data_IF_104742021391
#
_entry.id   IF_104742021391
#
_cell.length_a   1.000
_cell.length_b   1.000
_cell.length_c   1.000
_cell.angle_alpha   90.00
_cell.angle_beta   90.00
_cell.angle_gamma   90.00
#
_symmetry.space_group_name_H-M   'P 1'
#
loop_
_entity.id
_entity.type
_entity.pdbx_description
1 polymer ?
#
# COMPACT_ATOMS: atom_id res chain seq x y z
N UNK A 1 -14.63 16.78 11.45
CA UNK A 1 -13.57 17.67 12.06
C UNK A 1 -12.76 18.91 11.15
N UNK A 2 -12.68 20.26 11.25
CA UNK A 2 -12.25 21.29 10.12
C UNK A 2 -10.64 21.46 10.38
N UNK A 3 -9.67 21.83 9.73
CA UNK A 3 -8.64 22.14 9.66
C UNK A 3 -7.49 21.48 8.44
N UNK A 4 -7.85 20.99 8.11
CA UNK A 4 -6.05 20.35 6.57
C UNK A 4 -6.08 21.82 6.38
N UNK A 5 -5.05 22.62 6.32
CA UNK A 5 -4.61 23.54 4.74
C UNK A 5 -4.04 22.36 3.86
N UNK A 6 -4.60 22.78 2.35
CA UNK A 6 -4.24 22.14 1.33
C UNK A 6 -3.43 23.60 0.84
N UNK A 7 -1.53 23.29 0.21
CA UNK A 7 -0.68 23.68 -0.47
C UNK A 7 -0.95 23.52 -1.82
N UNK A 8 -1.11 24.68 -2.86
CA UNK A 8 -1.32 23.91 -4.04
C UNK A 8 0.12 24.18 -4.82
N UNK A 9 0.94 23.74 -5.04
CA UNK A 9 2.03 23.99 -5.93
C UNK A 9 1.72 24.28 -7.62
N UNK A 10 1.60 25.74 -7.39
CA UNK A 10 2.01 26.53 -8.16
C UNK A 10 3.76 26.90 -8.90
N UNK A 11 3.96 26.55 -10.10
CA UNK A 11 4.99 27.14 -10.71
C UNK A 11 4.73 27.87 -12.12
N UNK A 12 4.53 28.85 -11.85
CA UNK A 12 4.72 29.85 -13.24
C UNK A 12 6.22 30.18 -13.45
N UNK A 13 6.86 29.34 -14.67
CA UNK A 13 7.72 29.95 -14.98
C UNK A 13 7.68 31.79 -15.60
N UNK A 14 8.11 32.48 -15.20
CA UNK A 14 8.67 33.47 -15.30
C UNK A 14 9.76 33.43 -16.38
N UNK A 15 9.99 33.83 -17.91
CA UNK A 15 11.45 34.23 -18.13
C UNK A 15 11.80 35.49 -18.39
N UNK A 16 13.00 35.45 -18.31
CA UNK A 16 13.53 37.09 -18.30
C UNK A 16 14.93 36.93 -19.71
N UNK A 17 14.76 37.68 -20.26
CA UNK A 17 15.90 38.42 -21.86
C UNK A 17 17.00 38.08 -21.89
N UNK A 18 17.63 38.08 -23.09
CA UNK A 18 18.67 37.97 -23.40
C UNK A 18 19.18 39.56 -23.84
N UNK A 19 20.42 39.40 -23.42
CA UNK A 19 21.29 40.59 -23.69
C UNK A 19 22.15 40.59 -24.93
N UNK A 20 22.02 41.18 -26.23
CA UNK A 20 22.80 41.33 -27.59
C UNK A 20 24.20 41.85 -27.44
N UNK A 21 25.12 41.41 -27.80
CA UNK A 21 26.27 42.04 -28.19
C UNK A 21 26.52 41.30 -29.72
N UNK A 22 26.84 42.51 -30.14
CA UNK A 22 26.88 42.34 -31.54
C UNK A 22 28.55 42.63 -32.72
N UNK A 23 28.69 41.74 -33.03
CA UNK A 23 30.48 41.84 -33.73
C UNK A 23 30.18 41.47 -35.37
N UNK A 24 30.70 42.29 -35.71
CA UNK A 24 31.62 42.18 -37.38
C UNK A 24 31.46 40.91 -38.17
N UNK A 25 31.08 41.67 -39.82
CA UNK A 25 30.77 40.98 -41.01
C UNK A 25 32.61 40.64 -41.57
N UNK A 26 32.82 39.76 -41.60
CA UNK A 26 33.30 38.60 -42.95
C UNK A 26 32.44 38.10 -44.12
N UNK A 27 32.82 38.60 -44.92
CA UNK A 27 32.00 38.35 -46.23
C UNK A 27 33.30 37.11 -46.87
N UNK A 28 32.67 35.80 -47.32
CA UNK A 28 33.42 34.96 -48.35
C UNK A 28 32.53 33.70 -48.76
N UNK A 29 32.38 33.59 -49.40
CA UNK A 29 31.54 32.75 -50.58
C UNK A 29 31.57 30.94 -49.58
N UNK A 30 30.63 30.67 -49.24
CA UNK A 30 30.66 29.35 -48.63
C UNK A 30 28.74 28.77 -48.59
N UNK A 31 28.00 29.66 -49.72
CA UNK A 31 26.65 29.52 -49.50
C UNK A 31 25.94 27.79 -49.37
N UNK A 32 26.67 27.28 -50.60
CA UNK A 32 26.24 25.27 -50.79
C UNK A 32 25.87 24.70 -49.46
N UNK A 33 27.41 24.70 -48.76
CA UNK A 33 27.76 23.77 -48.05
C UNK A 33 27.24 23.73 -46.59
N UNK A 34 27.26 25.24 -46.03
CA UNK A 34 26.69 25.44 -45.22
C UNK A 34 25.17 25.54 -44.68
N UNK A 35 24.47 25.46 -46.33
CA UNK A 35 22.72 24.87 -45.78
C UNK A 35 22.66 23.64 -46.20
N UNK A 36 23.60 22.49 -46.56
CA UNK A 36 23.49 21.38 -46.54
C UNK A 36 23.72 20.82 -44.80
N UNK A 37 24.47 21.27 -44.52
CA UNK A 37 25.20 21.32 -43.33
C UNK A 37 24.32 21.91 -41.95
N UNK A 38 23.34 22.58 -42.27
CA UNK A 38 22.10 23.22 -41.29
C UNK A 38 21.04 22.05 -41.54
N UNK A 39 20.70 21.69 -42.77
CA UNK A 39 19.35 20.92 -43.09
C UNK A 39 19.64 19.26 -42.76
N UNK A 40 21.26 18.67 -42.71
CA UNK A 40 21.31 17.40 -41.87
C UNK A 40 21.25 17.62 -40.29
N UNK A 41 21.98 18.94 -39.63
CA UNK A 41 21.75 18.90 -38.30
C UNK A 41 20.09 19.27 -37.65
N UNK A 42 19.70 20.14 -38.42
CA UNK A 42 18.16 20.42 -38.61
C UNK A 42 17.32 18.56 -38.59
N UNK A 43 17.68 18.26 -39.37
CA UNK A 43 16.88 16.66 -39.55
C UNK A 43 16.99 15.06 -38.28
N UNK A 44 18.70 15.65 -38.20
CA UNK A 44 19.05 15.10 -37.00
C UNK A 44 18.41 15.27 -35.74
N UNK A 45 18.24 16.60 -35.35
CA UNK A 45 17.86 16.83 -33.83
C UNK A 45 16.27 16.57 -34.09
N UNK A 46 15.46 16.72 -35.04
CA UNK A 46 14.13 16.67 -35.50
C UNK A 46 13.82 14.66 -35.26
N UNK A 47 14.70 14.25 -35.99
CA UNK A 47 14.79 13.02 -35.47
C UNK A 47 14.91 12.84 -34.12
N UNK A 48 15.90 13.10 -33.61
CA UNK A 48 16.03 12.49 -31.92
C UNK A 48 14.70 13.25 -31.24
N UNK A 49 14.04 14.64 -31.66
CA UNK A 49 13.18 14.94 -30.63
C UNK A 49 12.14 13.98 -30.92
N UNK A 50 12.01 13.39 -31.88
CA UNK A 50 10.75 12.63 -32.71
C UNK A 50 11.23 11.09 -31.66
N UNK A 51 12.23 10.82 -32.12
CA UNK A 51 12.73 9.36 -30.97
C UNK A 51 12.62 9.60 -29.48
N UNK A 52 12.76 10.47 -29.00
CA UNK A 52 13.08 11.22 -27.45
C UNK A 52 11.32 11.00 -27.00
N UNK A 53 10.34 11.93 -28.09
CA UNK A 53 9.10 12.02 -27.64
C UNK A 53 8.38 10.42 -27.37
N UNK A 54 8.69 9.88 -28.58
CA UNK A 54 8.30 8.13 -29.02
C UNK A 54 8.85 7.16 -27.73
N UNK A 55 9.89 7.56 -27.73
CA UNK A 55 10.37 6.25 -26.36
C UNK A 55 10.05 6.93 -24.90
N UNK A 56 9.94 8.30 -24.61
CA UNK A 56 8.87 9.03 -23.26
C UNK A 56 7.25 8.44 -23.50
N UNK A 57 6.80 8.66 -25.03
CA UNK A 57 5.39 8.45 -24.58
C UNK A 57 4.98 6.65 -24.42
N UNK A 58 5.97 5.55 -24.86
CA UNK A 58 5.70 3.83 -24.51
C UNK A 58 6.49 3.63 -23.30
N UNK A 59 7.91 4.19 -22.70
CA UNK A 59 8.17 3.72 -22.05
C UNK A 59 9.05 3.58 -20.60
N UNK A 60 7.70 4.55 -19.95
CA UNK A 60 8.16 4.69 -18.34
C UNK A 60 6.95 4.82 -17.93
N UNK A 61 5.48 4.95 -18.15
CA UNK A 61 4.71 5.35 -17.54
C UNK A 61 3.64 4.45 -16.80
N UNK A 62 3.94 2.86 -17.16
CA UNK A 62 3.29 1.59 -17.07
C UNK A 62 3.96 0.92 -15.76
N UNK A 63 5.04 0.77 -15.10
CA UNK A 63 5.72 0.40 -13.92
C UNK A 63 5.56 0.82 -12.60
N UNK A 64 6.36 2.43 -12.58
CA UNK A 64 5.69 3.46 -11.87
C UNK A 64 3.81 3.62 -11.32
N UNK A 65 3.62 3.86 -12.62
CA UNK A 65 1.74 3.68 -11.76
C UNK A 65 1.47 2.27 -11.44
N UNK A 66 1.77 0.70 -11.62
CA UNK A 66 1.33 -0.01 -11.00
C UNK A 66 1.83 -0.09 -9.31
N UNK A 67 3.09 0.27 -8.99
CA UNK A 67 3.58 0.31 -7.75
C UNK A 67 2.66 1.25 -6.80
N UNK A 68 2.21 2.15 -7.61
CA UNK A 68 0.95 3.08 -6.58
C UNK A 68 0.20 2.37 -6.09
N UNK A 69 -0.40 1.24 -6.59
CA UNK A 69 -1.59 0.30 -5.92
C UNK A 69 -0.91 -0.44 -4.32
N UNK A 70 0.21 -0.56 -4.25
CA UNK A 70 0.63 -1.19 -3.28
C UNK A 70 1.58 -0.42 -2.27
N UNK A 71 2.11 0.69 -2.58
CA UNK A 71 2.07 1.92 -1.52
C UNK A 71 2.31 2.94 -2.11
N UNK A 72 1.90 4.50 -0.95
CA UNK A 72 1.92 5.40 -2.43
C UNK A 72 2.91 5.82 -1.36
N UNK A 73 3.64 5.40 -0.42
CA UNK A 73 5.24 5.46 0.02
C UNK A 73 6.00 5.15 -0.42
N UNK A 74 7.36 5.47 -0.85
CA UNK A 74 8.52 4.50 -1.29
C UNK A 74 8.80 3.42 -0.76
N UNK A 75 9.41 2.37 -1.27
CA UNK A 75 9.44 0.66 -0.41
C UNK A 75 10.71 0.48 -0.80
N UNK A 76 11.87 -0.40 0.13
CA UNK A 76 12.89 -0.97 -0.60
C UNK A 76 11.73 -2.60 -1.17
N UNK A 77 10.55 -2.99 -0.90
CA UNK A 77 9.71 -3.71 -1.05
C UNK A 77 9.11 -3.78 -2.63
N UNK A 78 9.26 -2.57 -3.83
CA UNK A 78 8.81 -2.88 -4.76
C UNK A 78 9.53 -3.64 -5.44
N UNK A 79 11.16 -4.05 -5.55
CA UNK A 79 11.88 -5.09 -6.23
C UNK A 79 11.05 -6.53 -6.05
N UNK A 80 10.11 -6.68 -5.26
CA UNK A 80 9.76 -8.24 -5.33
C UNK A 80 8.55 -7.50 -5.51
N UNK A 81 7.99 -6.90 -6.23
CA UNK A 81 6.67 -7.24 -7.21
C UNK A 81 6.88 -7.23 -8.71
N UNK A 82 6.31 -8.50 -8.90
CA UNK A 82 6.21 -8.91 -10.24
C UNK A 82 5.38 -8.17 -11.45
N UNK A 83 5.85 -8.19 -12.25
CA UNK A 83 5.67 -7.62 -13.46
C UNK A 83 4.03 -8.33 -13.78
N UNK A 84 3.79 -9.59 -13.94
CA UNK A 84 3.00 -10.28 -13.96
C UNK A 84 2.04 -9.82 -12.78
N UNK A 85 0.88 -9.32 -13.07
CA UNK A 85 0.01 -9.48 -11.79
C UNK A 85 -0.96 -10.60 -11.46
N UNK A 86 -1.43 -10.87 -10.48
CA UNK A 86 -2.26 -11.98 -10.08
C UNK A 86 -3.43 -11.62 -10.11
N UNK A 87 -4.67 -12.44 -11.14
CA UNK A 87 -5.98 -12.29 -11.43
C UNK A 87 -6.48 -12.86 -10.58
N UNK A 88 -7.76 -13.11 -9.69
CA UNK A 88 -8.93 -13.39 -8.78
C UNK A 88 -9.97 -12.75 -8.77
N UNK A 89 -11.02 -13.94 -9.08
CA UNK A 89 -12.16 -13.58 -8.94
C UNK A 89 -12.36 -12.95 -7.54
N UNK A 90 -13.70 -12.12 -7.66
CA UNK A 90 -14.69 -12.13 -6.24
C UNK A 90 -14.58 -13.44 -5.30
N UNK A 91 -15.06 -14.30 -5.87
CA UNK A 91 -15.02 -15.51 -5.55
C UNK A 91 -13.98 -16.30 -4.82
N UNK A 92 -12.60 -15.78 -5.44
CA UNK A 92 -11.49 -16.90 -4.56
C UNK A 92 -10.95 -16.07 -3.64
N UNK A 93 -11.40 -14.19 -3.28
CA UNK A 93 -10.61 -13.84 -2.58
C UNK A 93 -11.89 -13.55 -1.45
N UNK A 94 -12.82 -14.08 -1.22
CA UNK A 94 -14.51 -14.44 -0.36
C UNK A 94 -14.33 -15.85 -0.18
N UNK A 95 -13.94 -16.76 -0.69
CA UNK A 95 -14.16 -17.93 -0.41
C UNK A 95 -14.99 -18.62 0.03
N UNK A 96 -16.19 -18.41 -0.72
CA UNK A 96 -16.85 -18.92 -0.59
C UNK A 96 -16.75 -20.64 -1.50
N UNK A 97 -17.64 -22.06 -0.81
CA UNK A 97 -17.23 -22.78 -0.92
C UNK A 97 -16.14 -23.34 -0.58
N UNK A 98 -14.68 -22.98 -0.65
CA UNK A 98 -13.74 -23.83 -0.11
C UNK A 98 -12.88 -23.47 1.56
N UNK A 99 -12.97 -24.48 2.32
CA UNK A 99 -12.06 -24.12 3.16
C UNK A 99 -10.99 -24.13 3.06
N UNK A 100 -9.97 -23.37 3.87
CA UNK A 100 -8.58 -21.99 3.79
C UNK A 100 -7.98 -22.70 4.95
N UNK A 101 -6.80 -23.39 4.65
CA UNK A 101 -6.12 -23.61 6.05
C UNK A 101 -5.98 -22.90 7.38
N UNK A 102 -6.12 -21.76 7.26
CA UNK A 102 -6.22 -20.53 7.77
C UNK A 102 -7.45 -20.52 8.48
N UNK A 103 -8.55 -20.90 8.29
CA UNK A 103 -9.89 -20.93 8.34
C UNK A 103 -10.14 -21.77 9.74
N UNK A 104 -11.38 -21.54 10.98
CA UNK A 104 -11.33 -21.79 11.94
C UNK A 104 -10.72 -21.60 13.17
N UNK A 105 -11.39 -22.59 14.17
CA UNK A 105 -10.29 -22.18 15.94
C UNK A 105 -9.01 -21.52 15.79
N UNK A 106 -8.08 -21.16 16.49
CA UNK A 106 -6.55 -21.37 16.54
C UNK A 106 -6.03 -22.99 17.46
N UNK A 107 -5.89 -24.01 16.06
CA UNK A 107 -5.51 -25.24 16.45
C UNK A 107 -3.43 -24.82 16.32
N UNK A 108 -2.81 -26.09 17.11
CA UNK A 108 -1.51 -25.60 16.53
C UNK A 108 -0.54 -25.90 15.63
N UNK A 109 -1.73 -26.72 14.81
CA UNK A 109 -1.21 -26.58 12.92
C UNK A 109 -1.67 -25.10 12.76
N UNK A 110 -2.77 -24.67 12.86
CA UNK A 110 -3.28 -23.49 12.07
C UNK A 110 -2.28 -22.05 12.28
N UNK A 111 -2.30 -22.23 13.90
CA UNK A 111 -1.43 -20.90 14.48
C UNK A 111 0.03 -21.40 13.92
N UNK A 112 0.85 -22.20 13.41
CA UNK A 112 1.76 -22.48 12.85
C UNK A 112 1.75 -21.90 11.10
N UNK A 113 0.61 -22.05 10.92
CA UNK A 113 0.31 -21.53 9.29
C UNK A 113 0.16 -20.27 9.21
N UNK A 114 -0.38 -19.72 10.20
CA UNK A 114 -0.18 -17.87 10.63
C UNK A 114 1.00 -17.91 10.96
N UNK A 115 1.70 -18.44 11.70
CA UNK A 115 3.21 -17.68 11.98
C UNK A 115 4.26 -17.70 10.97
N UNK A 116 3.98 -19.37 9.53
CA UNK A 116 4.70 -19.30 8.42
C UNK A 116 4.36 -17.76 7.97
N UNK A 117 3.19 -17.77 7.69
CA UNK A 117 2.73 -16.54 6.69
C UNK A 117 3.59 -15.50 7.33
N UNK A 118 3.61 -14.97 8.00
CA UNK A 118 4.43 -13.28 8.68
C UNK A 118 5.72 -13.91 9.33
N UNK A 119 6.84 -14.90 8.56
CA UNK A 119 8.23 -15.24 8.28
C UNK A 119 8.34 -14.09 7.54
N UNK A 120 8.98 -13.60 7.93
CA UNK A 120 9.63 -12.01 7.63
C UNK A 120 9.32 -10.61 8.04
N UNK A 121 8.75 -10.88 9.31
CA UNK A 121 8.17 -9.78 10.05
C UNK A 121 9.27 -9.20 10.61
N UNK A 122 10.42 -9.59 10.98
CA UNK A 122 11.87 -8.91 11.38
C UNK A 122 12.54 -8.59 9.79
N UNK A 123 12.95 -7.97 9.19
CA UNK A 123 13.55 -7.70 7.58
C UNK A 123 14.48 -6.81 7.70
N UNK A 124 15.56 -7.12 7.05
CA UNK A 124 17.12 -6.52 6.70
C UNK A 124 16.84 -5.84 5.23
N UNK A 125 17.30 -4.77 5.32
CA UNK A 125 17.61 -3.70 4.38
C UNK A 125 18.84 -2.95 4.57
N UNK A 126 19.71 -2.47 3.33
CA UNK A 126 20.69 -1.54 3.57
C UNK A 126 20.36 -0.11 4.11
N UNK A 127 20.87 0.19 4.82
CA UNK A 127 20.48 1.45 5.37
C UNK A 127 20.08 2.75 5.10
N UNK A 128 20.64 2.50 3.88
CA UNK A 128 20.26 3.21 2.19
C UNK A 128 18.76 3.29 1.98
N UNK A 129 18.18 2.14 1.88
CA UNK A 129 17.12 2.03 1.43
C UNK A 129 16.22 2.93 2.30
N UNK A 130 16.80 3.40 3.33
CA UNK A 130 15.60 4.25 4.35
C UNK A 130 15.89 6.04 3.74
N UNK A 131 16.90 6.18 3.05
CA UNK A 131 16.88 7.88 2.82
C UNK A 131 16.17 8.55 2.16
N UNK A 132 15.27 7.70 1.54
CA UNK A 132 13.82 8.16 0.78
C UNK A 132 12.96 8.51 1.69
N UNK A 133 12.97 8.06 2.60
CA UNK A 133 12.12 7.58 4.36
C UNK A 133 12.20 9.52 4.83
N UNK A 134 13.45 9.16 4.91
CA UNK A 134 13.96 10.05 6.05
C UNK A 134 14.32 9.28 7.51
N UNK A 135 14.68 8.26 7.44
CA UNK A 135 14.08 7.31 8.11
C UNK A 135 15.83 6.49 9.21
N UNK A 136 15.90 6.29 10.43
CA UNK A 136 17.00 5.76 10.73
C UNK A 136 15.96 4.69 11.45
N UNK A 137 17.20 3.20 11.54
CA UNK A 137 17.09 2.33 12.39
C UNK A 137 17.94 1.91 13.04
N UNK A 138 17.75 0.69 13.74
CA UNK A 138 18.50 -0.67 14.58
C UNK A 138 19.87 -1.09 13.62
N UNK A 139 20.97 -0.97 13.70
CA UNK A 139 21.54 -1.46 12.44
C UNK A 139 22.03 -2.94 13.37
N UNK A 140 22.13 -3.87 12.14
CA UNK A 140 22.42 -5.00 12.28
C UNK A 140 23.56 -5.14 12.63
N UNK A 141 24.41 -6.32 13.90
CA UNK A 141 25.12 -6.34 14.24
C UNK A 141 26.51 -7.79 13.60
N UNK A 142 26.45 -7.67 12.20
CA UNK A 142 26.92 -8.15 11.49
C UNK A 142 28.04 -7.47 10.71
N UNK A 143 28.67 -6.34 10.97
CA UNK A 143 29.10 -5.87 10.13
C UNK A 143 28.90 -5.00 8.18
N UNK A 144 27.83 -5.44 7.96
CA UNK A 144 26.74 -5.57 6.61
C UNK A 144 26.61 -3.94 6.77
N UNK A 145 25.87 -3.25 7.72
CA UNK A 145 25.82 -1.80 7.47
C UNK A 145 24.33 -2.03 7.15
N UNK A 146 23.67 -3.11 7.53
CA UNK A 146 22.41 -3.04 7.34
C UNK A 146 21.45 -2.92 8.17
N UNK A 147 19.91 -2.38 7.87
CA UNK A 147 19.68 -2.44 9.35
C UNK A 147 17.79 -3.41 9.23
N UNK A 148 17.78 -3.40 10.73
CA UNK A 148 16.50 -3.87 10.67
C UNK A 148 15.11 -3.13 10.71
N UNK A 149 14.42 -3.80 10.22
CA UNK A 149 12.63 -3.11 9.65
C UNK A 149 11.73 -4.02 9.75
N UNK A 150 10.42 -3.66 9.60
CA UNK A 150 9.44 -4.58 9.77
C UNK A 150 8.84 -3.69 8.30
N UNK A 151 7.62 -4.56 8.08
CA UNK A 151 6.64 -3.86 6.97
C UNK A 151 5.12 -4.23 7.19
N UNK A 152 4.46 -3.07 6.89
CA UNK A 152 3.28 -2.56 7.17
C UNK A 152 2.12 -3.74 7.58
N UNK A 153 2.04 -4.70 6.45
CA UNK A 153 1.58 -5.66 5.86
C UNK A 153 1.77 -6.68 6.97
N UNK A 154 3.01 -6.92 7.91
CA UNK A 154 2.82 -8.06 8.37
C UNK A 154 2.50 -7.76 9.62
N UNK A 155 2.21 -6.72 10.12
CA UNK A 155 1.60 -5.50 11.25
C UNK A 155 0.44 -5.92 11.08
N UNK A 156 -0.55 -5.64 10.05
CA UNK A 156 -1.80 -5.61 9.46
C UNK A 156 -2.41 -7.43 10.04
N UNK A 157 -1.27 -8.07 9.24
CA UNK A 157 -1.70 -9.56 9.85
C UNK A 157 -1.83 -10.18 11.43
N UNK A 158 -0.44 -9.77 12.06
CA UNK A 158 -0.32 -9.37 13.68
C UNK A 158 -1.60 -9.44 13.89
N UNK A 159 -2.35 -7.84 13.89
CA UNK A 159 -3.16 -7.41 14.65
C UNK A 159 -4.26 -8.41 14.02
N UNK A 160 -4.16 -8.66 13.08
CA UNK A 160 -5.61 -9.94 12.58
C UNK A 160 -5.27 -11.04 13.39
N UNK A 161 -4.89 -11.72 13.44
CA UNK A 161 -4.20 -12.94 14.03
C UNK A 161 -4.78 -12.83 15.66
N UNK A 162 -4.12 -11.48 16.09
CA UNK A 162 -4.42 -11.42 17.68
C UNK A 162 -6.54 -11.06 17.78
N UNK A 163 -7.17 -10.48 16.72
CA UNK A 163 -8.59 -10.66 16.82
C UNK A 163 -9.19 -11.93 16.83
N UNK A 164 -8.28 -12.74 15.39
CA UNK A 164 -8.40 -14.20 15.53
C UNK A 164 -8.52 -15.15 16.85
N UNK A 165 -7.42 -14.75 17.57
CA UNK A 165 -7.30 -15.40 19.04
C UNK A 165 -8.13 -14.93 19.89
N UNK A 166 -8.42 -13.27 20.09
CA UNK A 166 -9.36 -12.93 21.32
C UNK A 166 -10.87 -13.56 20.71
N UNK A 167 -11.21 -13.48 19.52
CA UNK A 167 -12.71 -14.14 19.17
C UNK A 167 -12.83 -15.38 19.54
N UNK A 168 -11.67 -16.90 19.39
CA UNK A 168 -11.48 -17.77 20.17
C UNK A 168 -11.36 -18.07 21.44
N UNK A 169 -11.74 -16.70 22.21
CA UNK A 169 -11.39 -16.49 23.28
C UNK A 169 -10.38 -17.40 24.18
N UNK A 170 -9.09 -17.26 23.38
CA UNK A 170 -7.53 -17.55 23.84
C UNK A 170 -6.82 -16.48 23.95
N UNK A 171 -6.74 -16.70 25.01
CA UNK A 171 -5.69 -15.33 25.48
C UNK A 171 -4.27 -15.56 24.84
N UNK A 172 -3.65 -14.44 24.38
CA UNK A 172 -2.40 -14.19 23.85
C UNK A 172 -1.44 -14.18 25.21
N UNK A 173 -1.09 -15.07 25.57
CA UNK A 173 0.01 -14.79 26.99
C UNK A 173 1.49 -15.49 25.99
N UNK A 174 2.44 -14.29 25.34
CA UNK A 174 4.12 -14.43 26.05
C UNK A 174 4.58 -14.75 27.14
N UNK A 175 5.07 -15.99 27.73
CA UNK A 175 5.24 -16.30 28.71
C UNK A 175 6.77 -15.13 29.12
N UNK A 176 7.72 -14.93 27.86
CA UNK A 176 8.82 -13.95 28.14
C UNK A 176 8.31 -13.00 28.11
N UNK A 177 7.57 -12.42 27.77
CA UNK A 177 7.38 -10.83 27.72
C UNK A 177 5.70 -10.45 28.25
N UNK A 178 5.01 -10.25 29.53
CA UNK A 178 4.32 -9.69 29.52
C UNK A 178 3.75 -8.07 29.23
N UNK A 179 4.44 -7.27 28.38
CA UNK A 179 4.05 -6.01 27.89
C UNK A 179 3.76 -6.47 26.59
N UNK A 180 3.73 -7.78 25.79
CA UNK A 180 3.51 -8.30 24.65
C UNK A 180 1.95 -9.06 24.58
N UNK A 181 1.73 -9.36 25.93
CA UNK A 181 0.40 -9.90 25.97
C UNK A 181 -0.75 -9.19 26.08
N UNK A 182 -1.91 -8.54 24.73
CA UNK A 182 -2.54 -8.22 24.55
C UNK A 182 -3.89 -7.97 25.50
N UNK A 183 -4.46 -9.11 25.71
CA UNK A 183 -5.99 -9.81 26.43
C UNK A 183 -5.65 -10.53 27.29
N UNK A 184 -6.71 -10.66 28.12
CA UNK A 184 -6.75 -11.92 29.40
C UNK A 184 -8.02 -12.71 28.97
N UNK A 185 -7.25 -14.08 29.63
CA UNK A 185 -8.48 -15.56 29.23
C UNK A 185 -9.69 -15.20 29.38
N UNK A 186 -10.43 -16.01 28.45
CA UNK A 186 -11.72 -16.22 28.82
C UNK A 186 -11.57 -17.67 28.72
N UNK A 187 -12.20 -18.43 29.88
CA UNK A 187 -11.74 -19.96 29.84
C UNK A 187 -13.36 -20.17 28.98
N UNK A 188 -12.68 -20.97 27.51
CA UNK A 188 -13.79 -21.30 26.70
C UNK A 188 -13.33 -22.33 25.67
N UNK A 189 -12.60 -23.26 26.36
CA UNK A 189 -11.78 -24.56 25.49
C UNK A 189 -12.55 -25.12 24.91
N UNK A 190 -13.83 -24.94 23.84
CA UNK A 190 -14.89 -24.56 22.83
C UNK A 190 -14.55 -24.56 21.42
N UNK A 191 -13.86 -25.76 20.80
CA UNK A 191 -13.93 -25.89 19.56
C UNK A 191 -15.23 -24.84 18.78
N UNK A 192 -16.81 -24.69 19.31
CA UNK A 192 -18.01 -24.90 19.37
C UNK A 192 -18.08 -23.34 19.32
N UNK A 193 -16.88 -22.58 19.84
CA UNK A 193 -17.27 -20.65 20.06
C UNK A 193 -16.56 -20.00 18.64
N UNK A 194 -15.70 -20.69 17.81
CA UNK A 194 -15.22 -20.10 16.26
C UNK A 194 -16.53 -19.44 15.47
N UNK A 195 -17.20 -18.13 15.35
CA UNK A 195 -18.35 -18.47 14.65
C UNK A 195 -17.90 -17.94 13.28
N UNK A 196 -18.95 -19.34 12.58
CA UNK A 196 -18.23 -19.35 10.69
C UNK A 196 -18.12 -18.05 10.34
N UNK A 197 -19.59 -17.16 10.77
CA UNK A 197 -19.33 -15.80 9.90
C UNK A 197 -17.99 -14.81 10.27
N UNK A 198 -17.91 -15.09 11.32
CA UNK A 198 -16.55 -13.92 11.88
C UNK A 198 -15.65 -14.59 11.34
N UNK A 199 -15.08 -16.04 10.91
CA UNK A 199 -14.01 -16.89 10.37
C UNK A 199 -13.81 -16.69 8.92
N UNK A 200 -15.19 -16.37 8.28
CA UNK A 200 -15.56 -16.33 6.61
C UNK A 200 -14.72 -14.59 6.76
N UNK A 201 -15.30 -13.86 7.52
CA UNK A 201 -14.53 -12.43 7.48
C UNK A 201 -13.05 -12.29 8.32
N UNK A 202 -12.70 -12.95 8.91
CA UNK A 202 -11.46 -12.61 9.18
C UNK A 202 -10.36 -13.32 7.98
N UNK A 203 -10.82 -14.38 7.06
CA UNK A 203 -10.35 -15.36 6.22
C UNK A 203 -10.51 -14.10 4.72
N UNK A 204 -11.55 -13.64 4.32
CA UNK A 204 -11.03 -12.34 3.78
C UNK A 204 -10.78 -11.42 3.48
N UNK A 205 -10.39 -10.84 5.29
CA UNK A 205 -9.52 -9.52 5.05
C UNK A 205 -7.87 -10.42 5.20
N UNK A 206 -7.78 -11.23 5.70
CA UNK A 206 -6.42 -12.17 5.80
C UNK A 206 -6.16 -11.88 3.99
N UNK A 207 -7.02 -12.71 2.97
CA UNK A 207 -6.76 -12.38 1.64
C UNK A 207 -6.68 -11.68 0.74
N UNK A 208 -7.78 -10.17 1.46
CA UNK A 208 -7.15 -9.03 1.10
C UNK A 208 -5.72 -8.31 1.42
N UNK A 209 -5.70 -8.50 2.46
CA UNK A 209 -3.98 -8.18 3.02
C UNK A 209 -3.04 -8.94 2.48
N UNK A 210 -3.35 -9.52 1.64
CA UNK A 210 -1.98 -10.53 1.06
C UNK A 210 -2.17 -10.05 -0.52
N UNK A 211 -3.37 -9.79 -1.03
CA UNK A 211 -4.06 -9.26 -2.57
C UNK A 211 -3.42 -7.93 -2.99
N UNK A 212 -3.72 -7.04 -1.75
CA UNK A 212 -2.89 -5.60 -1.83
C UNK A 212 -2.40 -5.51 -0.39
N UNK A 213 -1.03 -5.77 -0.08
CA UNK A 213 -0.65 -5.85 0.80
C UNK A 213 0.05 -4.02 1.20
N UNK A 214 -0.11 -3.41 2.17
CA UNK A 214 0.91 -1.97 2.40
C UNK A 214 2.42 -2.61 2.60
N UNK A 215 2.93 -1.84 1.63
CA UNK A 215 4.72 -2.51 1.60
C UNK A 215 5.11 -1.26 2.40
N UNK A 216 4.30 -0.55 2.64
CA UNK A 216 5.53 0.31 3.63
C UNK A 216 6.40 -0.17 5.11
N UNK A 217 7.55 0.54 4.92
CA UNK A 217 8.53 -0.26 5.86
C UNK A 217 8.19 1.14 7.32
N UNK A 218 8.41 -0.12 8.40
CA UNK A 218 8.59 0.52 9.85
C UNK A 218 9.79 0.52 10.14
N UNK A 219 10.77 1.41 10.25
CA UNK A 219 12.26 1.73 11.13
C UNK A 219 11.39 0.92 12.61
N UNK A 220 12.82 0.74 13.34
CA UNK A 220 12.62 0.04 14.73
C UNK A 220 13.76 0.93 15.47
N UNK A 221 13.03 1.24 16.44
CA UNK A 221 14.06 1.94 17.56
C UNK A 221 14.39 1.58 18.96
N UNK A 222 14.80 1.74 19.63
CA UNK A 222 14.98 1.35 20.93
C UNK A 222 13.85 2.05 21.64
N UNK A 223 13.33 1.74 23.15
CA UNK A 223 12.26 2.06 23.89
C UNK A 223 13.65 2.84 24.99
N UNK A 224 12.85 4.50 24.61
CA UNK A 224 13.83 5.18 25.50
C UNK A 224 13.41 4.80 27.24
N UNK A 225 12.44 4.54 28.03
CA UNK A 225 12.05 4.19 28.62
C UNK A 225 11.72 2.52 29.33
N UNK A 226 12.02 1.87 28.15
CA UNK A 226 12.56 0.37 28.51
C UNK A 226 13.82 -0.13 28.31
N UNK A 227 14.93 -0.18 28.79
CA UNK A 227 15.89 -0.51 28.55
C UNK A 227 15.53 -2.17 27.77
N UNK A 228 16.82 -2.60 26.61
CA UNK A 228 16.32 -3.62 25.93
C UNK A 228 15.12 -3.98 25.10
N UNK A 229 14.13 -3.03 25.38
CA UNK A 229 12.83 -3.38 24.34
C UNK A 229 13.22 -2.72 22.69
N UNK A 230 12.78 -3.43 21.84
CA UNK A 230 12.77 -2.43 20.63
C UNK A 230 11.29 -2.59 20.37
N UNK A 231 11.04 -1.30 19.74
CA UNK A 231 9.80 -1.19 18.68
C UNK A 231 9.62 -0.49 17.46
N UNK A 232 8.89 -0.78 17.46
CA UNK A 232 8.55 -0.28 15.16
C UNK A 232 8.24 1.28 15.92
N UNK A 233 8.63 2.19 15.13
CA UNK A 233 8.48 3.25 15.06
C UNK A 233 7.03 3.46 13.89
N UNK A 234 6.19 4.41 15.20
CA UNK A 234 5.58 4.57 14.42
C UNK A 234 4.30 6.11 13.81
N UNK A 235 5.60 6.39 13.93
CA UNK A 235 5.85 7.86 13.46
C UNK A 235 6.21 8.12 11.70
N UNK A 236 6.32 6.97 11.48
CA UNK A 236 6.38 6.94 9.95
C UNK A 236 5.29 7.64 8.83
N UNK A 237 5.53 8.59 8.04
CA UNK A 237 4.36 8.82 7.31
C UNK A 237 3.73 7.74 6.64
N UNK A 238 2.63 7.62 6.12
CA UNK A 238 2.22 7.09 5.06
C UNK A 238 0.93 7.53 4.62
N UNK A 239 0.79 7.37 3.00
CA UNK A 239 -0.06 8.04 2.19
C UNK A 239 -1.42 7.54 1.88
N UNK A 240 -2.63 8.15 2.00
CA UNK A 240 -3.85 7.22 2.06
C UNK A 240 -4.49 8.13 0.51
N UNK A 241 -5.96 7.16 0.41
CA UNK A 241 -6.72 7.71 -0.24
C UNK A 241 -7.61 8.74 0.60
N UNK A 242 -7.79 10.16 -0.17
CA UNK A 242 -8.81 11.06 0.96
C UNK A 242 -10.47 10.64 0.98
N UNK A 243 -10.33 9.67 2.44
CA UNK A 243 -11.75 9.11 2.50
C UNK A 243 -13.18 9.96 2.42
N UNK A 244 -12.75 11.46 2.57
CA UNK A 244 -13.83 12.26 2.49
C UNK A 244 -14.21 12.31 1.64
N UNK A 245 -13.46 12.53 -0.09
CA UNK A 245 -13.83 12.59 -1.21
C UNK A 245 -14.25 11.23 -1.66
N UNK A 246 -13.79 10.00 -0.82
CA UNK A 246 -14.35 8.51 -1.31
C UNK A 246 -16.14 9.05 -0.71
N UNK A 247 -15.68 9.02 0.16
CA UNK A 247 -17.23 9.48 1.03
C UNK A 247 -18.39 10.31 0.32
N UNK A 248 -17.73 11.40 -0.15
CA UNK A 248 -18.53 12.53 -0.55
C UNK A 248 -19.08 11.68 -2.28
N UNK A 249 -18.30 11.56 -2.85
CA UNK A 249 -18.52 10.83 -4.19
C UNK A 249 -19.78 9.47 -3.92
N UNK A 250 -19.61 8.45 -2.99
CA UNK A 250 -20.17 7.51 -2.45
C UNK A 250 -21.90 8.06 -1.96
N UNK A 251 -22.02 9.57 -1.43
CA UNK A 251 -23.05 9.72 -0.97
C UNK A 251 -23.87 10.34 -2.34
N UNK A 252 -23.11 10.49 -2.75
CA UNK A 252 -24.08 11.78 -4.25
C UNK A 252 -24.27 10.39 -5.42
N UNK A 253 -23.46 9.12 -5.28
CA UNK A 253 -24.41 8.01 -6.28
C UNK A 253 -25.04 6.85 -5.29
N UNK A 254 -25.33 7.14 -3.97
CA UNK A 254 -26.47 6.26 -3.22
C UNK A 254 -27.82 6.54 -3.84
N UNK A 255 -28.44 5.47 -3.38
CA UNK A 255 -29.80 5.70 -3.11
C UNK A 255 -30.48 4.60 -2.24
N UNK A 256 -31.44 5.15 -1.40
CA UNK A 256 -31.96 4.47 -0.55
C UNK A 256 -32.82 3.43 -0.64
N UNK A 257 -32.99 2.20 -0.02
CA UNK A 257 -34.13 1.74 -0.06
C UNK A 257 -35.56 1.97 -0.16
N UNK A 258 -35.90 3.22 0.21
CA UNK A 258 -36.66 3.70 0.42
C UNK A 258 -37.54 4.32 -0.78
N UNK A 259 -36.37 4.93 -1.51
CA UNK A 259 -36.69 5.32 -2.83
C UNK A 259 -37.05 4.25 -3.97
N UNK A 260 -37.43 2.88 -3.31
CA UNK A 260 -38.33 1.72 -3.84
C UNK A 260 -37.48 1.87 -5.45
N UNK A 261 -36.34 2.07 -6.13
CA UNK A 261 -36.00 2.06 -7.49
C UNK A 261 -35.65 1.09 -8.21
N UNK A 262 -35.11 -0.43 -7.14
CA UNK A 262 -35.08 -1.23 -7.48
C UNK A 262 -36.35 -2.18 -7.70
N UNK A 263 -36.81 -2.73 -9.16
CA UNK A 263 -37.67 -3.61 -10.02
C UNK A 263 -37.42 -5.06 -9.89
N UNK A 264 -38.02 -6.11 -9.03
CA UNK A 264 -38.17 -7.48 -9.51
C UNK A 264 -38.34 -8.00 -10.84
N UNK A 265 -37.34 -9.19 -11.24
CA UNK A 265 -37.72 -9.71 -12.49
C UNK A 265 -39.33 -10.02 -12.22
N UNK A 266 -40.07 -10.22 -11.31
CA UNK A 266 -41.49 -10.24 -11.44
C UNK A 266 -42.31 -9.01 -11.68
N UNK A 267 -41.58 -7.79 -11.66
CA UNK A 267 -42.13 -6.57 -11.88
C UNK A 267 -42.78 -6.08 -10.80
N UNK A 268 -42.77 -6.45 -9.39
CA UNK A 268 -42.79 -6.02 -8.28
C UNK A 268 -41.80 -4.69 -7.49
N UNK A 269 -42.17 -4.30 -6.80
CA UNK A 269 -40.68 -3.07 -6.27
C UNK A 269 -40.04 -4.45 -5.34
N UNK A 270 -39.19 -4.45 -5.42
CA UNK A 270 -37.94 -4.85 -4.45
C UNK A 270 -37.65 -4.05 -3.09
N UNK A 271 -37.92 -4.55 -1.82
CA UNK A 271 -37.63 -4.58 -0.58
C UNK A 271 -36.86 -5.02 0.30
N UNK A 272 -35.27 -4.32 -0.35
CA UNK A 272 -34.36 -5.24 0.73
C UNK A 272 -34.51 -5.43 1.64
N UNK A 273 -33.44 -6.20 3.04
CA UNK A 273 -32.97 -5.71 4.19
C UNK A 273 -32.34 -4.86 3.93
N UNK A 274 -32.35 -3.63 5.07
CA UNK A 274 -31.83 -2.35 5.43
C UNK A 274 -29.86 -2.90 5.34
N UNK A 275 -29.73 -2.91 4.59
CA UNK A 275 -28.08 -3.28 4.20
C UNK A 275 -27.39 -1.78 5.44
N UNK A 276 -26.17 -1.93 6.22
CA UNK A 276 -25.86 -2.00 7.53
C UNK A 276 -26.06 -0.29 7.64
N UNK A 277 -25.81 -0.10 8.76
CA UNK A 277 -24.92 -0.98 10.32
C UNK A 277 -25.52 -2.12 11.07
N UNK A 278 -24.11 -2.85 11.35
CA UNK A 278 -24.63 -4.04 12.14
C UNK A 278 -25.22 -3.47 13.20
N UNK A 279 -26.38 -3.36 13.73
CA UNK A 279 -27.08 -3.35 15.25
C UNK A 279 -26.58 -3.77 16.02
N UNK A 280 -25.53 -4.24 16.49
CA UNK A 280 -25.43 -5.09 17.86
C UNK A 280 -25.41 -4.37 19.13
N UNK A 281 -26.57 -4.42 20.21
CA UNK A 281 -26.53 -4.05 21.14
C UNK A 281 -27.85 -2.66 21.50
N UNK A 282 -28.63 -2.99 20.21
CA UNK A 282 -29.83 -1.68 19.92
C UNK A 282 -30.90 -2.73 20.17
#
# INVERSE_FOLDING_TARGET
MPGQKYIPLSSVENGEDLSFQQSSNRTGSRSHLTIKSLAINAITFAAGLSIGIFFNSWGLKSYGDQLKQYSMVPSPAFEAISNQPLTLTHHDLEGHGHASPYQGFPTPERTARWMELMNGYSIRVPSSSLDALNLESIPLNDESGDVWVSMNVYHHLHCLDSIRHQVAGIGCANPNDPAANHTGHYDTDSEDYFPPHIDHCIETLRKRLICQPDLGVRAIAWNPDKPGVAFANNTVESACVNWDAVQDWTRQHSFSEEEKLITRPDGAIYRGPRTPPARCGQ
#
